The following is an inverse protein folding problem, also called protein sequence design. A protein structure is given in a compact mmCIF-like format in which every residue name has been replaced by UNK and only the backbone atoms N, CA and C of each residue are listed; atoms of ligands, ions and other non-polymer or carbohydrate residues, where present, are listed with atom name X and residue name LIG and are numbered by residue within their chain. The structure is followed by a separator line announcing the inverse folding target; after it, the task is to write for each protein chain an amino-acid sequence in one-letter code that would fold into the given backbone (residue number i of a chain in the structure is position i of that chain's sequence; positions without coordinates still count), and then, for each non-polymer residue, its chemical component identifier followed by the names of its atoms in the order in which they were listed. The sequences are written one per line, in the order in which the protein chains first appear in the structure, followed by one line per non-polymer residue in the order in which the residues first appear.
data_IF_232893758815
#
_entry.id   IF_232893758815
#
_cell.length_a   1.000
_cell.length_b   1.000
_cell.length_c   1.000
_cell.angle_alpha   90.00
_cell.angle_beta   90.00
_cell.angle_gamma   90.00
#
_symmetry.space_group_name_H-M   'P 1'
#
loop_
_entity.id
_entity.type
_entity.pdbx_description
1 polymer ?
#
# COMPACT_ATOMS: atom_id res chain seq x y z
N UNK A 1 -8.60 16.98 -1.97
CA UNK A 1 -7.47 16.38 -2.75
C UNK A 1 -6.14 16.89 -2.05
N UNK A 2 -5.34 16.51 -1.62
CA UNK A 2 -3.59 16.93 -1.92
C UNK A 2 -3.30 16.56 -3.38
N UNK A 3 -2.93 17.11 -4.21
CA UNK A 3 -2.02 17.34 -5.50
C UNK A 3 -0.74 17.37 -5.19
N UNK A 4 0.23 16.14 -5.19
CA UNK A 4 1.71 16.42 -4.87
C UNK A 4 2.02 16.11 -6.43
N UNK A 5 2.43 17.32 -6.62
CA UNK A 5 3.40 18.20 -7.67
C UNK A 5 3.30 18.01 -9.39
N UNK A 6 3.82 19.14 -9.91
CA UNK A 6 3.75 19.15 -11.55
C UNK A 6 5.00 19.44 -11.88
N UNK A 7 5.38 18.63 -12.78
CA UNK A 7 6.71 18.47 -13.72
C UNK A 7 8.12 18.63 -13.35
N UNK A 8 8.17 18.82 -11.93
CA UNK A 8 9.92 18.67 -11.21
C UNK A 8 10.14 17.22 -10.94
N UNK A 9 11.09 16.91 -11.61
CA UNK A 9 12.19 15.80 -10.89
C UNK A 9 12.17 15.88 -8.97
N UNK A 10 11.25 15.74 -8.09
CA UNK A 10 11.44 15.89 -6.93
C UNK A 10 11.75 14.57 -6.54
N UNK A 11 13.15 14.54 -5.83
CA UNK A 11 13.16 13.29 -5.24
C UNK A 11 13.42 13.37 -3.25
N UNK A 12 12.51 12.72 -3.03
CA UNK A 12 12.28 12.02 -1.80
C UNK A 12 13.23 11.18 -1.13
N UNK A 13 14.12 11.29 -1.13
CA UNK A 13 15.63 10.35 -0.39
C UNK A 13 14.97 9.51 1.01
N UNK A 14 14.70 10.61 1.62
CA UNK A 14 14.59 10.69 3.07
C UNK A 14 13.35 10.29 3.38
N UNK A 15 12.38 10.42 2.72
CA UNK A 15 11.05 10.09 2.83
C UNK A 15 10.68 8.41 2.79
N UNK A 16 10.96 7.76 4.12
CA UNK A 16 10.54 6.42 4.60
C UNK A 16 9.18 6.23 4.87
N UNK A 17 8.41 7.30 5.42
CA UNK A 17 7.77 6.81 6.24
C UNK A 17 6.43 7.23 5.82
N UNK A 18 5.17 7.46 5.41
CA UNK A 18 3.71 8.46 5.31
C UNK A 18 2.85 8.20 5.71
N UNK A 19 2.52 8.73 6.65
CA UNK A 19 0.81 8.46 7.59
C UNK A 19 -0.46 9.83 7.23
N UNK A 20 -1.07 9.45 6.54
CA UNK A 20 -2.17 10.77 6.02
C UNK A 20 -3.76 10.18 6.66
N UNK A 21 -4.02 10.23 7.32
CA UNK A 21 -5.58 9.80 8.13
C UNK A 21 -6.85 10.56 7.15
N UNK A 22 -6.43 11.04 5.88
CA UNK A 22 -7.08 11.50 4.81
C UNK A 22 -7.31 10.38 3.59
N UNK A 23 -8.24 10.89 2.95
CA UNK A 23 -8.89 10.55 1.85
C UNK A 23 -7.20 11.33 0.51
N UNK A 24 -6.51 10.37 0.14
CA UNK A 24 -6.11 10.74 -1.40
C UNK A 24 -6.26 10.17 -2.55
N UNK A 25 -5.20 10.82 -3.89
CA UNK A 25 -5.73 10.59 -5.21
C UNK A 25 -5.04 9.45 -5.59
N UNK A 26 -5.63 8.65 -6.54
CA UNK A 26 -3.93 7.87 -7.32
C UNK A 26 -3.46 8.03 -8.02
N UNK A 27 -3.46 8.89 -8.45
CA UNK A 27 -2.16 10.48 -9.07
C UNK A 27 -1.22 11.03 -7.69
N UNK A 28 -1.43 11.22 -6.46
CA UNK A 28 -0.92 11.47 -5.24
C UNK A 28 -0.25 10.18 -4.92
N UNK A 29 -0.99 8.47 -4.44
CA UNK A 29 -0.23 7.66 -4.45
C UNK A 29 0.73 7.47 -5.63
N UNK A 30 0.32 7.81 -6.48
CA UNK A 30 1.74 7.29 -7.57
C UNK A 30 2.33 7.75 -8.52
N UNK A 31 2.34 9.28 -7.70
CA UNK A 31 3.02 10.51 -7.73
C UNK A 31 4.74 9.87 -6.36
N UNK A 32 3.79 10.24 -5.01
CA UNK A 32 4.66 9.37 -3.52
C UNK A 32 5.58 8.00 -4.50
N UNK A 33 5.01 6.81 -4.60
CA UNK A 33 5.86 5.73 -4.97
C UNK A 33 7.16 6.40 -6.33
N UNK A 34 6.83 6.94 -7.22
CA UNK A 34 7.96 7.25 -8.05
C UNK A 34 8.90 8.61 -7.46
N UNK A 35 8.41 9.61 -6.69
CA UNK A 35 9.64 10.32 -5.96
C UNK A 35 9.98 10.03 -5.07
N UNK A 36 10.05 8.66 -4.09
CA UNK A 36 10.31 8.33 -2.85
C UNK A 36 10.50 7.03 -2.89
N UNK A 37 11.60 7.09 -3.11
CA UNK A 37 12.61 5.43 -3.41
C UNK A 37 12.86 4.27 -2.34
N UNK A 38 13.10 4.98 -1.29
CA UNK A 38 13.22 4.51 0.21
C UNK A 38 11.76 4.34 1.19
N UNK A 39 10.73 4.68 0.33
CA UNK A 39 9.50 4.33 1.25
C UNK A 39 9.17 3.31 1.65
N UNK A 40 9.68 2.65 3.03
CA UNK A 40 9.26 1.82 3.77
C UNK A 40 7.93 1.50 4.21
N UNK A 41 6.97 2.59 4.60
CA UNK A 41 5.67 2.61 4.82
C UNK A 41 4.74 3.49 4.40
N UNK A 42 3.39 2.90 3.80
CA UNK A 42 2.81 4.07 3.36
C UNK A 42 1.69 3.81 3.67
N UNK A 43 0.57 4.94 4.41
CA UNK A 43 -1.00 4.26 5.13
C UNK A 43 -2.01 5.72 4.60
N UNK A 44 -2.96 5.67 4.06
CA UNK A 44 -4.02 6.40 3.89
C UNK A 44 -5.60 5.66 4.20
N UNK A 45 -6.57 6.85 4.62
CA UNK A 45 -7.55 6.40 4.55
C UNK A 45 -8.30 5.89 3.63
N UNK A 46 -8.17 6.43 2.94
CA UNK A 46 -8.63 5.82 1.40
C UNK A 46 -8.15 6.43 0.21
N UNK A 47 -8.32 5.73 -0.80
CA UNK A 47 -8.12 6.40 -2.43
C UNK A 47 -9.08 5.69 -3.28
N UNK A 48 -10.11 5.73 -3.46
CA UNK A 48 -10.99 5.25 -4.51
C UNK A 48 -10.96 5.66 -5.65
N UNK A 49 -10.12 6.36 -6.44
CA UNK A 49 -10.21 6.15 -7.33
C UNK A 49 -8.44 5.82 -8.41
N UNK A 50 -8.57 4.72 -7.07
CA UNK A 50 -7.37 3.83 -7.14
C UNK A 50 -7.97 2.93 -7.86
N UNK A 51 -6.70 2.16 -9.15
CA UNK A 51 -7.28 0.84 -9.86
C UNK A 51 -6.27 0.00 -9.88
N UNK A 52 -6.09 -1.27 -10.69
CA UNK A 52 -5.24 -2.09 -11.34
C UNK A 52 -4.24 -1.48 -12.19
N UNK A 53 -4.68 -0.77 -12.95
CA UNK A 53 -3.27 -0.29 -13.29
C UNK A 53 -2.79 0.75 -12.87
N UNK A 54 -2.76 1.34 -11.37
CA UNK A 54 -1.88 2.36 -10.63
C UNK A 54 -1.15 1.11 -10.19
N UNK A 55 -1.52 -0.06 -9.78
CA UNK A 55 -1.05 -0.84 -8.45
C UNK A 55 -0.02 -1.59 -9.70
N UNK A 56 -0.32 -2.05 -10.84
CA UNK A 56 0.29 -2.80 -11.63
C UNK A 56 1.91 -2.40 -11.57
N UNK A 57 1.57 -0.99 -11.89
CA UNK A 57 2.96 0.01 -11.86
C UNK A 57 3.85 -0.08 -10.36
N UNK A 58 3.39 -0.04 -9.61
CA UNK A 58 4.37 0.34 -8.71
C UNK A 58 5.44 -1.41 -8.35
N UNK A 59 6.72 -0.73 -8.12
CA UNK A 59 7.89 -1.71 -7.68
C UNK A 59 8.74 -0.97 -6.43
N UNK A 60 8.81 -1.22 -5.75
CA UNK A 60 9.37 -0.83 -4.73
C UNK A 60 10.01 -2.08 -3.84
N UNK A 61 11.35 -2.06 -4.06
CA UNK A 61 12.14 -3.15 -2.82
C UNK A 61 11.79 -3.30 -1.61
N UNK A 62 11.89 -1.43 -0.88
CA UNK A 62 11.83 -1.25 0.69
C UNK A 62 10.47 -1.19 1.40
N UNK A 63 9.38 -1.62 0.62
CA UNK A 63 8.02 -1.10 0.59
C UNK A 63 8.28 -2.83 1.67
N UNK A 64 8.07 -2.14 2.93
CA UNK A 64 7.21 -3.25 3.98
C UNK A 64 5.76 -3.29 4.21
N UNK A 65 5.34 -1.84 4.08
CA UNK A 65 3.49 -1.35 4.42
C UNK A 65 3.11 -0.78 3.68
N UNK A 66 1.80 -0.95 2.99
CA UNK A 66 1.19 -0.34 1.74
C UNK A 66 -0.27 -0.25 2.24
N UNK A 67 -0.51 0.50 3.23
CA UNK A 67 -2.13 0.52 3.93
C UNK A 67 -3.05 1.14 3.80
N UNK A 68 -3.74 0.92 2.80
CA UNK A 68 -5.07 2.06 2.29
C UNK A 68 -6.04 1.40 2.91
N UNK A 69 -7.16 2.00 3.76
CA UNK A 69 -8.13 0.82 4.59
C UNK A 69 -9.72 0.81 3.56
N UNK A 70 -9.60 2.16 2.73
CA UNK A 70 -10.68 1.64 1.77
C UNK A 70 -9.73 2.56 0.34
N UNK A 71 -10.36 1.41 -0.92
CA UNK A 71 -9.81 1.40 -2.21
C UNK A 71 -11.32 1.14 -3.09
N UNK A 72 -10.96 1.06 -4.57
CA UNK A 72 -11.91 0.78 -5.88
C UNK A 72 -11.54 -0.75 -5.94
N UNK A 73 -12.89 -1.00 -6.37
CA UNK A 73 -12.27 -2.42 -6.99
C UNK A 73 -11.38 -2.88 -7.30
N UNK A 74 -10.56 -3.73 -6.36
CA UNK A 74 -9.22 -4.45 -7.21
C UNK A 74 -9.47 -6.12 -7.35
N UNK A 75 -8.65 -6.22 -8.29
CA UNK A 75 -8.53 -7.49 -8.95
C UNK A 75 -7.54 -8.22 -8.20
N UNK A 76 -7.74 -9.31 -7.83
CA UNK A 76 -6.92 -10.34 -7.21
C UNK A 76 -5.63 -10.72 -7.95
N UNK A 77 -5.37 -10.62 -9.34
CA UNK A 77 -4.41 -10.56 -10.39
C UNK A 77 -3.28 -9.47 -9.78
N UNK A 78 -3.79 -8.66 -9.44
CA UNK A 78 -3.29 -7.11 -8.82
C UNK A 78 -2.81 -7.23 -7.59
N UNK A 79 -3.15 -7.70 -6.59
CA UNK A 79 -3.13 -8.12 -5.99
C UNK A 79 -1.49 -8.91 -5.78
N UNK A 80 -1.81 -10.10 -6.25
CA UNK A 80 -0.86 -10.86 -6.44
C UNK A 80 0.39 -10.20 -7.44
N UNK A 81 0.63 -9.73 -7.92
CA UNK A 81 1.58 -8.53 -9.09
C UNK A 81 2.34 -7.95 -7.87
N UNK A 82 1.07 -7.00 -6.47
CA UNK A 82 1.61 -5.88 -6.08
C UNK A 82 2.76 -6.95 -5.05
N UNK A 83 1.81 -8.02 -4.58
CA UNK A 83 3.28 -8.90 -3.49
C UNK A 83 4.57 -9.15 -4.32
N UNK A 84 4.31 -9.78 -5.54
CA UNK A 84 5.79 -10.15 -6.21
C UNK A 84 6.48 -9.09 -6.50
N UNK A 85 5.88 -8.26 -6.38
CA UNK A 85 7.01 -6.43 -6.83
C UNK A 85 7.12 -6.34 -5.35
N UNK A 86 6.87 -6.16 -4.41
CA UNK A 86 7.62 -5.92 -3.54
C UNK A 86 7.50 -6.80 -2.40
N UNK A 87 8.35 -7.70 -2.89
CA UNK A 87 8.95 -8.53 -2.22
C UNK A 87 9.43 -8.43 -0.20
N UNK A 88 9.53 -7.38 0.02
CA UNK A 88 9.58 -7.28 1.80
C UNK A 88 8.19 -6.57 2.03
N UNK A 89 7.03 -6.84 1.70
CA UNK A 89 6.13 -6.58 2.03
C UNK A 89 5.66 -6.93 3.14
N UNK A 90 5.20 -6.59 4.41
CA UNK A 90 5.02 -7.26 5.50
C UNK A 90 3.54 -6.89 5.74
N UNK A 91 2.49 -5.93 5.44
CA UNK A 91 1.11 -5.55 5.71
C UNK A 91 1.00 -4.55 4.34
N UNK A 92 -0.80 -4.87 4.20
CA UNK A 92 -1.01 -4.23 2.97
C UNK A 92 -2.86 -3.72 3.77
N UNK A 93 -3.31 -3.01 2.89
CA UNK A 93 -4.76 -2.43 3.23
C UNK A 93 -6.01 -3.55 3.04
N UNK A 94 -6.99 -3.33 3.27
CA UNK A 94 -7.97 -3.89 4.02
C UNK A 94 -8.79 -4.59 3.02
N UNK A 95 -8.05 -5.64 2.26
CA UNK A 95 -8.10 -6.18 0.99
C UNK A 95 -10.19 -6.76 0.11
N UNK A 96 -10.63 -6.63 1.91
CA UNK A 96 -11.97 -6.43 1.37
C UNK A 96 -12.85 -5.40 1.21
N UNK A 97 -12.19 -4.45 1.60
CA UNK A 97 -12.87 -2.73 1.56
C UNK A 97 -12.00 -2.54 0.24
N UNK A 98 -11.30 -3.44 -0.36
CA UNK A 98 -10.52 -2.91 -1.92
C UNK A 98 -11.69 -3.88 -2.87
N UNK A 99 -12.86 -4.58 -2.42
CA UNK A 99 -13.94 -5.34 -3.07
C UNK A 99 -13.45 -6.55 -3.67
N UNK A 100 -12.63 -7.10 -3.03
CA UNK A 100 -12.04 -9.20 -2.99
C UNK A 100 -13.27 -9.92 -2.80
N UNK A 101 -13.48 -10.96 -3.49
CA UNK A 101 -14.61 -11.21 -3.10
C UNK A 101 -13.55 -12.02 -1.69
N UNK A 102 -14.24 -13.55 -1.20
CA UNK A 102 -14.07 -14.50 -0.61
C UNK A 102 -12.69 -15.51 -1.12
N UNK A 103 -13.88 -15.85 -2.62
CA UNK A 103 -12.72 -16.82 -3.60
C UNK A 103 -11.61 -16.07 -3.67
N UNK A 104 -11.32 -14.59 -4.35
CA UNK A 104 -9.71 -13.60 -4.99
C UNK A 104 -9.29 -14.00 -3.34
N UNK A 105 -9.90 -13.42 -2.17
CA UNK A 105 -9.34 -13.59 -0.85
C UNK A 105 -8.24 -15.06 -0.80
N UNK A 106 -9.08 -16.15 -0.83
CA UNK A 106 -8.66 -17.54 -0.91
C UNK A 106 -7.34 -17.34 -1.91
N UNK A 107 -7.40 -17.11 -3.08
CA UNK A 107 -6.14 -17.31 -3.92
C UNK A 107 -5.29 -16.31 -3.58
N UNK A 108 -5.62 -15.21 -2.57
CA UNK A 108 -4.20 -14.13 -2.57
C UNK A 108 -3.67 -14.86 -0.89
N UNK A 109 -4.13 -16.05 0.11
CA UNK A 109 -3.50 -15.87 0.89
C UNK A 109 -2.75 -17.44 0.32
N UNK A 110 -3.46 -17.82 0.12
CA UNK A 110 -2.86 -19.16 -0.59
C UNK A 110 -1.03 -18.85 -1.70
N UNK A 111 -1.20 -17.69 -2.04
CA UNK A 111 0.12 -16.96 -2.86
C UNK A 111 1.13 -17.02 -1.47
N UNK A 112 0.99 -16.22 -0.70
CA UNK A 112 1.18 -15.85 0.25
C UNK A 112 1.72 -16.82 1.13
N UNK A 113 1.48 -18.17 1.05
CA UNK A 113 1.71 -18.88 2.06
C UNK A 113 2.80 -20.01 0.75
N UNK A 114 2.29 -20.05 -0.42
CA UNK A 114 3.63 -20.63 -1.32
C UNK A 114 4.80 -20.01 -1.92
N UNK A 115 5.04 -19.22 -1.29
CA UNK A 115 5.90 -17.66 -1.46
C UNK A 115 6.70 -17.64 -0.40
N UNK A 116 6.25 -18.04 0.65
CA UNK A 116 6.57 -18.13 1.98
C UNK A 116 6.29 -16.35 2.46
N UNK A 117 5.79 -15.41 1.91
CA UNK A 117 5.82 -13.99 2.49
C UNK A 117 5.43 -13.75 3.98
N UNK A 118 5.92 -13.19 4.48
CA UNK A 118 5.77 -12.74 5.60
C UNK A 118 4.34 -11.65 5.70
N UNK A 119 3.53 -11.90 5.33
CA UNK A 119 2.40 -10.43 4.81
C UNK A 119 1.30 -10.94 6.16
N UNK A 120 1.25 -10.41 7.03
CA UNK A 120 -0.53 -10.14 7.79
C UNK A 120 -1.30 -9.03 6.75
N UNK A 121 -2.60 -9.96 6.63
CA UNK A 121 -4.12 -9.54 6.23
C UNK A 121 -4.47 -8.92 7.76
N UNK A 122 -4.72 -7.38 7.51
CA UNK A 122 -5.31 -6.62 8.47
C UNK A 122 -7.04 -6.27 8.09
N UNK A 123 -7.86 -7.00 8.97
CA UNK A 123 -9.31 -6.75 8.53
C UNK A 123 -9.83 -5.71 9.05
N UNK A 124 -8.92 -4.87 10.22
CA UNK A 124 -9.61 -3.72 10.91
C UNK A 124 -8.98 -2.40 10.30
N UNK A 125 -9.24 -0.97 10.95
CA UNK A 125 -8.72 0.06 10.87
C UNK A 125 -7.03 -0.06 11.77
N UNK A 126 -5.85 -0.38 11.35
CA UNK A 126 -4.69 -0.54 11.61
C UNK A 126 -4.26 0.95 12.07
N UNK A 127 -4.62 2.05 12.62
CA UNK A 127 -4.40 3.21 12.63
C UNK A 127 -2.95 3.33 13.84
N UNK A 128 -3.02 2.61 14.75
CA UNK A 128 -1.83 2.37 15.80
C UNK A 128 -1.17 0.85 15.81
N UNK A 129 -1.14 0.26 14.21
CA UNK A 129 -0.60 -0.60 14.35
C UNK A 129 0.88 -0.45 14.06
N UNK A 130 1.87 -2.11 14.11
CA UNK A 130 3.61 -1.71 14.55
C UNK A 130 4.00 -1.24 12.93
N UNK A 131 3.32 -1.31 11.82
CA UNK A 131 3.47 -0.12 10.73
C UNK A 131 4.43 1.22 11.34
N UNK A 132 3.78 1.48 12.35
CA UNK A 132 4.13 2.90 13.39
C UNK A 132 4.66 3.02 14.66
N UNK A 133 5.24 1.81 14.85
CA UNK A 133 5.41 2.04 16.60
C UNK A 133 5.69 3.53 16.53
N UNK A 134 4.79 3.47 17.46
CA UNK A 134 5.21 5.17 17.89
C UNK A 134 6.25 5.50 19.39
N UNK A 135 7.01 5.94 18.66
CA UNK A 135 8.72 6.11 19.05
C UNK A 135 7.84 6.71 20.42
N UNK A 136 8.67 5.92 21.22
CA UNK A 136 7.86 6.58 22.98
C UNK A 136 8.02 8.22 23.35
N UNK A 137 6.76 8.75 23.44
CA UNK A 137 6.62 9.58 23.89
C UNK A 137 6.89 9.42 25.13
N UNK A 138 8.27 10.59 25.38
CA UNK A 138 9.13 10.16 26.84
C UNK A 138 8.40 11.84 27.32
#
# INVERSE_FOLDING_TARGET
NVDWLTDGELRLTELENIHLGKSVTAKAVTNLMKCAPNLARVHFFSCLDLTDDHLLKIRHPYLQCFYIYEASCISAETINTLLANCVNLQSTGNLSNWGLSCDAMRSVVSLIQDNNFQLQLNGGSHWFSPCFPCINQY
#
